data_IF_900479876724
#
_entry.id   IF_900479876724
#
_cell.length_a   1.000
_cell.length_b   1.000
_cell.length_c   1.000
_cell.angle_alpha   90.00
_cell.angle_beta   90.00
_cell.angle_gamma   90.00
#
_symmetry.space_group_name_H-M   'P 1'
#
loop_
_entity.id
_entity.type
_entity.pdbx_description
1 polymer ?
#
# COMPACT_ATOMS: atom_id res chain seq x y z
N UNK A 1 18.91 -20.44 12.69
CA UNK A 1 17.79 -19.11 11.81
C UNK A 1 19.31 -19.38 10.72
N UNK A 2 18.47 -20.02 9.16
CA UNK A 2 19.28 -19.46 7.87
C UNK A 2 18.88 -17.69 7.50
N UNK A 3 20.04 -17.36 7.80
CA UNK A 3 20.15 -15.97 7.59
C UNK A 3 19.64 -15.61 6.05
N UNK A 4 18.70 -15.09 5.68
CA UNK A 4 17.95 -14.62 4.48
C UNK A 4 18.99 -13.86 3.56
N UNK A 5 19.31 -14.57 2.57
CA UNK A 5 20.15 -14.10 1.51
C UNK A 5 19.88 -12.82 1.06
N UNK A 6 20.34 -12.20 0.99
CA UNK A 6 19.97 -10.73 0.05
C UNK A 6 20.74 -10.32 -1.19
N UNK A 7 20.04 -10.19 -1.89
CA UNK A 7 20.50 -9.90 -3.76
C UNK A 7 20.26 -8.90 -4.36
N UNK A 8 21.24 -7.81 -4.94
CA UNK A 8 21.10 -6.82 -5.94
C UNK A 8 20.23 -7.27 -6.65
N UNK A 9 19.23 -6.11 -6.93
CA UNK A 9 18.16 -6.70 -8.06
C UNK A 9 18.15 -5.22 -9.04
N UNK A 10 17.49 -5.43 -10.10
CA UNK A 10 17.22 -4.13 -10.81
C UNK A 10 15.41 -4.29 -11.26
N UNK A 11 14.30 -3.66 -10.65
CA UNK A 11 12.96 -3.88 -11.03
C UNK A 11 13.03 -3.16 -12.32
N UNK A 12 12.66 -3.83 -13.00
CA UNK A 12 12.08 -3.09 -14.30
C UNK A 12 12.93 -2.47 -15.24
N UNK A 13 14.40 -3.19 -15.06
CA UNK A 13 15.20 -2.48 -15.58
C UNK A 13 15.59 -1.12 -15.43
N UNK A 14 15.40 -0.61 -14.27
CA UNK A 14 15.27 0.70 -14.28
C UNK A 14 16.11 0.92 -12.18
N UNK A 15 14.83 0.35 -11.31
CA UNK A 15 15.26 0.38 -9.80
C UNK A 15 16.00 -0.39 -9.69
N UNK A 16 16.94 0.34 -9.26
CA UNK A 16 18.08 -0.84 -8.28
C UNK A 16 17.50 -1.22 -6.55
N UNK A 17 17.49 -2.24 -6.13
CA UNK A 17 17.19 -2.64 -4.70
C UNK A 17 17.61 -3.89 -4.44
N UNK A 18 17.70 -4.02 -3.20
CA UNK A 18 18.42 -4.96 -2.22
C UNK A 18 16.66 -5.87 -2.01
N UNK A 19 16.71 -7.43 -2.48
CA UNK A 19 15.65 -7.90 -1.72
C UNK A 19 16.46 -9.03 -1.25
N UNK A 20 14.94 -9.86 -0.49
CA UNK A 20 15.41 -10.97 -0.21
C UNK A 20 15.17 -12.27 -1.77
N UNK A 21 16.01 -13.52 -1.75
CA UNK A 21 16.54 -13.83 -2.19
C UNK A 21 14.83 -14.51 -3.08
N UNK A 22 13.92 -14.83 -2.37
CA UNK A 22 12.48 -15.13 -3.17
C UNK A 22 11.57 -14.40 -3.49
N UNK A 23 12.16 -12.98 -3.55
CA UNK A 23 11.62 -11.68 -4.31
C UNK A 23 12.35 -11.66 -5.34
N UNK A 24 14.26 -11.47 -4.81
CA UNK A 24 15.42 -11.38 -6.45
C UNK A 24 14.43 -12.23 -7.42
N UNK A 25 14.14 -13.59 -7.12
CA UNK A 25 14.01 -14.53 -7.95
C UNK A 25 12.57 -14.57 -8.83
N UNK A 26 12.15 -13.53 -8.47
CA UNK A 26 10.62 -13.36 -9.17
C UNK A 26 10.85 -13.10 -10.87
N UNK A 27 10.38 -13.93 -12.23
CA UNK A 27 10.89 -13.69 -13.46
C UNK A 27 10.51 -11.89 -13.71
N UNK A 28 9.17 -11.70 -13.19
CA UNK A 28 8.78 -10.32 -13.53
C UNK A 28 9.21 -9.01 -13.68
N UNK A 29 10.24 -8.97 -12.91
CA UNK A 29 10.80 -8.23 -12.20
C UNK A 29 11.81 -7.93 -13.19
N UNK A 30 12.07 -8.98 -14.72
CA UNK A 30 12.89 -8.85 -15.46
C UNK A 30 12.35 -8.65 -17.05
N UNK A 31 11.36 -9.05 -16.76
CA UNK A 31 10.72 -9.09 -18.09
C UNK A 31 10.77 -7.79 -18.99
N UNK A 32 10.75 -8.09 -19.90
CA UNK A 32 10.91 -6.29 -20.90
C UNK A 32 9.40 -5.69 -20.75
N UNK A 33 8.32 -6.21 -20.52
CA UNK A 33 7.05 -5.66 -20.14
C UNK A 33 7.62 -5.16 -18.65
N UNK A 34 7.91 -5.46 -17.65
CA UNK A 34 8.14 -5.24 -16.06
C UNK A 34 6.78 -5.68 -15.83
N UNK A 35 6.90 -5.41 -14.48
CA UNK A 35 5.72 -5.31 -13.41
C UNK A 35 4.99 -4.44 -12.78
N UNK A 36 3.94 -3.99 -13.17
CA UNK A 36 3.16 -2.69 -13.01
C UNK A 36 4.22 -1.56 -13.30
N UNK A 37 5.14 -1.33 -14.46
CA UNK A 37 5.78 -0.17 -14.65
C UNK A 37 5.82 0.76 -14.96
N UNK A 38 4.34 1.54 -15.78
CA UNK A 38 3.65 2.38 -15.62
C UNK A 38 3.41 3.42 -14.48
N UNK A 39 3.11 2.26 -13.73
CA UNK A 39 2.61 2.52 -12.61
C UNK A 39 4.03 3.38 -11.18
N UNK A 40 4.66 2.37 -11.27
CA UNK A 40 5.87 2.36 -10.46
C UNK A 40 6.75 4.04 -10.96
N UNK A 41 6.70 3.71 -12.79
CA UNK A 41 7.71 4.71 -12.96
C UNK A 41 6.77 6.38 -12.91
N UNK A 42 5.38 6.31 -12.82
CA UNK A 42 4.83 7.31 -12.35
C UNK A 42 4.94 8.15 -10.67
N UNK A 43 4.88 6.77 -10.02
CA UNK A 43 5.38 7.06 -8.99
C UNK A 43 6.92 7.59 -8.62
N UNK A 44 7.73 7.39 -8.98
CA UNK A 44 9.33 7.93 -9.13
C UNK A 44 8.85 9.41 -9.86
N UNK A 45 8.13 9.75 -10.60
CA UNK A 45 8.25 10.58 -11.66
C UNK A 45 7.89 11.86 -10.23
N UNK A 46 6.68 11.34 -9.11
CA UNK A 46 5.44 12.15 -8.77
C UNK A 46 6.15 11.95 -7.39
N UNK A 47 6.80 11.62 -7.09
CA UNK A 47 7.29 11.64 -5.76
C UNK A 47 8.57 12.18 -5.34
N UNK A 48 8.83 12.99 -4.02
CA UNK A 48 9.98 13.13 -3.58
C UNK A 48 10.32 13.51 -2.34
N UNK A 49 11.14 14.33 -1.51
CA UNK A 49 11.45 14.49 -0.36
C UNK A 49 10.25 15.34 0.66
N UNK A 50 8.92 15.65 -0.24
CA UNK A 50 8.29 16.56 0.20
C UNK A 50 7.00 15.50 0.60
N UNK A 51 7.36 14.40 0.02
CA UNK A 51 6.10 13.73 0.59
C UNK A 51 5.77 12.89 2.00
N UNK A 52 4.82 12.30 1.73
CA UNK A 52 4.09 11.74 2.97
C UNK A 52 3.18 10.36 1.96
N UNK A 53 3.83 9.56 1.83
CA UNK A 53 3.07 8.54 1.01
C UNK A 53 2.21 7.21 2.06
N UNK A 54 1.72 7.32 2.14
CA UNK A 54 0.63 5.96 3.09
C UNK A 54 0.32 5.02 2.21
N UNK A 55 1.12 3.98 2.25
CA UNK A 55 1.30 2.84 1.24
C UNK A 55 -0.10 1.73 1.43
N UNK A 56 -1.01 1.40 1.42
CA UNK A 56 -1.80 0.75 1.78
C UNK A 56 -2.07 -0.56 0.74
N UNK A 57 -1.89 -1.69 1.51
CA UNK A 57 -1.58 -2.89 0.72
C UNK A 57 0.00 -3.03 0.32
N UNK A 58 1.08 -3.33 2.19
CA UNK A 58 2.04 -3.38 1.66
C UNK A 58 2.95 -4.25 1.05
N UNK A 59 2.03 -5.68 1.28
CA UNK A 59 2.77 -6.84 0.62
C UNK A 59 4.36 -7.20 1.03
N UNK A 60 5.06 -7.26 0.12
CA UNK A 60 5.99 -7.77 1.00
C UNK A 60 7.13 -6.37 0.64
N UNK A 61 6.78 -5.40 0.40
CA UNK A 61 7.96 -4.30 1.06
C UNK A 61 8.09 -3.63 -0.15
N UNK A 62 8.62 -4.23 -1.34
CA UNK A 62 9.90 -3.80 -2.29
C UNK A 62 8.70 -2.08 -2.97
N UNK A 63 7.61 -2.04 -2.89
CA UNK A 63 7.33 -0.70 -3.54
C UNK A 63 7.30 0.55 -2.46
N UNK A 64 6.71 0.14 -1.23
CA UNK A 64 6.63 1.30 -0.39
C UNK A 64 8.69 1.76 -0.06
N UNK A 65 9.37 0.56 -0.21
CA UNK A 65 10.82 1.27 0.00
C UNK A 65 11.48 1.61 -0.87
N UNK A 66 11.28 1.68 -2.11
CA UNK A 66 11.21 2.63 -3.29
C UNK A 66 10.79 3.76 -3.22
N UNK A 67 9.55 3.69 -2.68
CA UNK A 67 9.17 5.33 -2.16
C UNK A 67 10.43 5.93 -1.58
N UNK A 68 10.10 5.27 -0.35
CA UNK A 68 11.05 5.72 0.68
C UNK A 68 13.02 5.70 -0.31
N UNK A 69 13.02 5.31 -0.86
CA UNK A 69 14.26 5.26 -1.50
C UNK A 69 14.57 6.58 -2.28
N UNK A 70 13.54 7.47 -2.94
CA UNK A 70 12.91 8.62 -3.48
C UNK A 70 12.95 9.57 -2.71
N UNK A 71 12.71 9.56 -1.32
CA UNK A 71 12.79 10.21 -0.64
C UNK A 71 11.67 10.65 -0.13
N UNK A 72 10.94 9.76 -0.05
CA UNK A 72 9.34 9.93 0.97
C UNK A 72 8.82 9.68 2.28
N UNK A 73 8.59 9.79 2.95
CA UNK A 73 8.35 9.34 4.19
C UNK A 73 7.01 8.10 3.84
N UNK A 74 7.50 7.05 4.66
CA UNK A 74 6.20 6.00 4.55
C UNK A 74 5.46 5.68 5.77
N UNK A 75 3.91 5.76 5.44
CA UNK A 75 3.24 4.93 6.50
C UNK A 75 2.50 3.48 5.68
N UNK A 76 2.91 2.41 6.36
CA UNK A 76 2.61 1.38 5.71
C UNK A 76 1.42 0.47 6.15
N UNK A 77 0.52 0.14 5.98
CA UNK A 77 -0.58 -0.35 6.02
C UNK A 77 -0.67 -1.94 5.23
N UNK A 78 -0.31 -3.32 6.18
CA UNK A 78 -0.33 -4.00 5.79
C UNK A 78 -1.24 -5.11 6.99
N UNK A 79 -2.27 -5.95 6.45
CA UNK A 79 -2.92 -6.62 7.84
C UNK A 79 -2.18 -8.33 7.64
N UNK A 80 -1.35 -9.11 6.97
CA UNK A 80 -0.57 -10.18 7.03
C UNK A 80 0.33 -9.67 7.77
N UNK A 81 0.26 -10.76 9.04
CA UNK A 81 1.17 -10.73 10.26
C UNK A 81 2.81 -11.03 9.56
N UNK A 82 2.72 -12.45 8.75
CA UNK A 82 4.21 -13.18 8.14
C UNK A 82 4.65 -12.15 7.30
N UNK A 83 4.48 -11.04 7.13
CA UNK A 83 5.18 -10.10 6.03
C UNK A 83 5.91 -9.06 7.51
N UNK A 84 5.35 -8.84 8.37
CA UNK A 84 6.09 -7.95 8.84
C UNK A 84 7.74 -8.25 9.65
N UNK A 85 7.97 -9.26 9.64
CA UNK A 85 9.07 -9.67 9.88
C UNK A 85 10.45 -9.59 8.68
N UNK A 86 9.64 -9.36 7.25
CA UNK A 86 10.61 -9.44 6.37
C UNK A 86 11.12 -7.74 5.99
N UNK A 87 9.73 -7.01 6.27
CA UNK A 87 10.62 -5.57 6.11
C UNK A 87 11.57 -5.08 7.38
N UNK A 88 11.76 -4.93 8.18
CA UNK A 88 12.96 -4.86 8.90
C UNK A 88 14.80 -5.75 7.83
N UNK A 89 14.44 -6.42 7.62
CA UNK A 89 15.47 -6.83 6.67
C UNK A 89 15.71 -6.31 5.17
N UNK A 90 14.38 -6.26 4.57
CA UNK A 90 14.77 -4.97 3.45
C UNK A 90 14.91 -3.69 3.84
N UNK A 91 14.44 -3.31 4.39
CA UNK A 91 14.80 -1.80 5.23
C UNK A 91 16.24 -1.47 5.60
N UNK A 92 17.11 -2.21 6.36
CA UNK A 92 18.39 -2.59 6.80
C UNK A 92 19.08 -2.48 5.57
N UNK A 93 18.86 -3.52 4.33
CA UNK A 93 19.80 -3.90 3.72
C UNK A 93 19.79 -2.71 2.09
N UNK A 94 18.92 -2.47 2.76
CA UNK A 94 18.73 -0.86 1.53
C UNK A 94 19.26 0.44 2.12
N UNK A 95 19.77 0.47 3.26
CA UNK A 95 20.25 1.41 4.42
C UNK A 95 19.26 2.61 4.40
N UNK A 96 17.24 2.52 4.58
CA UNK A 96 16.77 2.75 5.31
C UNK A 96 15.93 3.19 6.34
N UNK A 97 16.14 4.68 6.42
CA UNK A 97 15.41 4.89 7.79
C UNK A 97 14.22 3.91 7.92
N UNK A 98 13.31 3.89 9.42
CA UNK A 98 12.24 3.60 9.68
C UNK A 98 10.97 4.10 9.29
N UNK A 99 9.80 3.13 8.68
CA UNK A 99 8.89 4.34 8.33
C UNK A 99 8.46 4.99 9.37
N UNK A 100 7.46 6.49 9.11
CA UNK A 100 6.73 7.17 9.71
C UNK A 100 6.44 6.15 10.46
N UNK A 101 5.45 5.47 10.27
CA UNK A 101 4.33 4.34 10.97
C UNK A 101 3.77 3.32 10.35
N UNK A 102 4.13 2.46 11.08
CA UNK A 102 3.60 0.63 10.73
C UNK A 102 1.91 0.33 11.36
N UNK A 103 1.30 0.23 10.62
CA UNK A 103 -0.25 -0.26 10.69
C UNK A 103 -0.54 -1.42 10.19
N UNK A 104 -0.25 -2.67 11.14
CA UNK A 104 -0.44 -4.05 11.41
C UNK A 104 -1.93 -4.39 11.07
N UNK A 105 -2.95 -4.28 10.39
CA UNK A 105 -3.85 -4.08 9.73
C UNK A 105 -5.08 -3.59 8.60
N UNK A 106 -5.58 -3.95 7.98
CA UNK A 106 -6.74 -3.06 7.24
C UNK A 106 -7.11 -1.61 7.18
N UNK A 107 -6.56 -0.50 6.18
CA UNK A 107 -7.30 0.59 6.00
C UNK A 107 -8.37 0.00 5.74
N UNK A 108 -9.74 0.99 5.94
CA UNK A 108 -10.94 0.23 5.80
C UNK A 108 -12.49 2.08 5.95
N UNK A 109 -13.70 1.50 5.74
CA UNK A 109 -14.64 2.44 6.42
C UNK A 109 -14.90 2.58 7.82
N UNK A 110 -14.15 1.77 7.78
CA UNK A 110 -14.68 1.75 9.76
C UNK A 110 -13.27 1.28 10.06
N UNK A 111 -13.39 1.52 11.98
CA UNK A 111 -12.90 1.36 12.92
C UNK A 111 -13.23 -0.23 13.66
N UNK A 112 -12.25 -0.97 13.85
CA UNK A 112 -12.24 -2.50 14.59
C UNK A 112 -11.24 -2.77 15.23
N UNK A 113 -10.79 -3.17 16.05
CA UNK A 113 -10.01 -3.89 16.75
C UNK A 113 -8.07 -3.63 16.46
N UNK A 114 -8.17 -2.96 15.86
CA UNK A 114 -6.85 -2.35 15.62
C UNK A 114 -5.94 -2.21 17.16
N UNK A 115 -5.24 -3.14 17.57
CA UNK A 115 -4.48 -3.34 18.26
C UNK A 115 -3.29 -2.28 18.79
N UNK A 116 -2.47 -1.44 18.34
CA UNK A 116 -1.72 -0.80 18.35
C UNK A 116 -1.04 0.09 16.84
N UNK A 117 -0.74 0.93 17.08
CA UNK A 117 -0.08 2.13 15.85
C UNK A 117 1.28 2.05 16.20
N UNK A 118 2.34 1.78 15.62
CA UNK A 118 3.72 2.13 15.57
C UNK A 118 4.44 2.61 15.09
N UNK A 119 4.94 4.14 15.53
CA UNK A 119 5.35 5.52 15.30
C UNK A 119 6.96 4.76 15.16
N UNK A 120 7.54 5.11 14.17
CA UNK A 120 9.17 5.22 13.95
C UNK A 120 9.77 3.50 14.78
N UNK A 121 8.63 2.35 14.35
CA UNK A 121 9.34 1.21 15.29
C UNK A 121 8.39 0.37 14.30
N UNK A 122 9.23 -1.86 14.67
CA UNK A 122 8.15 -2.04 13.32
C UNK A 122 7.49 -3.05 14.39
N UNK A 123 6.49 -3.39 14.30
CA UNK A 123 5.95 -4.42 14.67
C UNK A 123 6.18 -5.42 15.20
N UNK A 124 6.08 -6.35 16.54
CA UNK A 124 7.29 -7.38 17.15
C UNK A 124 6.60 -8.40 16.53
N UNK A 125 7.05 -9.18 16.09
CA UNK A 125 7.31 -10.35 15.55
C UNK A 125 6.09 -11.47 15.64
N UNK A 126 5.06 -11.91 15.21
CA UNK A 126 4.23 -12.34 15.22
C UNK A 126 4.31 -14.33 15.04
N UNK A 127 4.49 -14.35 16.22
CA UNK A 127 4.74 -16.10 15.82
C UNK A 127 3.64 -17.60 16.11
N UNK A 128 2.92 -16.81 16.14
CA UNK A 128 1.44 -17.85 16.14
C UNK A 128 0.60 -17.28 14.58
N UNK A 129 0.69 -17.69 13.65
CA UNK A 129 0.65 -17.78 12.46
C UNK A 129 -1.14 -18.26 12.23
N UNK A 130 -1.88 -17.23 12.05
CA UNK A 130 -3.30 -17.61 11.35
C UNK A 130 -2.59 -17.73 10.28
N UNK A 131 -3.30 -18.66 9.10
CA UNK A 131 -2.80 -18.75 8.26
C UNK A 131 -3.93 -18.03 7.30
N UNK A 132 -3.36 -17.39 6.70
CA UNK A 132 -4.51 -16.27 5.90
C UNK A 132 -5.40 -16.74 4.98
N UNK A 133 -6.16 -16.64 5.41
CA UNK A 133 -7.72 -17.33 4.72
C UNK A 133 -7.79 -16.52 3.06
N UNK A 134 -8.18 -17.43 2.34
CA UNK A 134 -8.01 -16.91 0.96
C UNK A 134 -9.61 -16.45 1.02
N UNK A 135 -9.30 -14.79 0.80
CA UNK A 135 -10.57 -14.31 0.89
C UNK A 135 -10.31 -12.75 1.34
N UNK A 136 -10.47 -11.58 0.94
CA UNK A 136 -10.23 -10.51 1.72
C UNK A 136 -11.50 -9.63 2.28
N UNK A 137 -12.73 -10.34 1.89
CA UNK A 137 -13.88 -10.31 2.50
C UNK A 137 -13.67 -10.84 3.62
N UNK A 138 -13.76 -12.17 3.74
CA UNK A 138 -13.67 -12.89 5.00
C UNK A 138 -12.72 -12.40 5.82
N UNK A 139 -11.61 -11.69 5.93
CA UNK A 139 -10.42 -11.36 6.58
C UNK A 139 -11.48 -9.81 7.25
N UNK A 140 -12.15 -9.24 6.62
CA UNK A 140 -13.23 -7.89 7.12
C UNK A 140 -13.67 -8.24 7.71
N UNK A 141 -14.71 -9.35 7.42
CA UNK A 141 -16.05 -9.48 7.97
C UNK A 141 -15.56 -10.39 9.64
N UNK A 142 -14.44 -11.33 9.34
CA UNK A 142 -13.85 -11.59 10.22
C UNK A 142 -13.20 -10.79 11.72
N UNK A 143 -13.51 -9.53 11.59
CA UNK A 143 -13.13 -8.60 11.93
C UNK A 143 -12.83 -8.03 12.85
N UNK A 144 -13.10 -8.92 14.19
CA UNK A 144 -12.52 -9.40 15.40
C UNK A 144 -10.68 -10.01 15.77
N UNK A 145 -10.78 -10.34 14.19
CA UNK A 145 -9.03 -11.26 14.52
C UNK A 145 -8.01 -9.78 13.48
N UNK A 146 -8.26 -9.20 12.90
CA UNK A 146 -7.71 -8.05 11.87
C UNK A 146 -7.79 -6.85 12.11
N UNK A 147 -7.22 -6.34 12.91
CA UNK A 147 -7.74 -4.77 13.29
C UNK A 147 -8.00 -3.63 11.81
N UNK A 148 -8.91 -2.76 11.81
CA UNK A 148 -9.15 -1.81 10.46
C UNK A 148 -8.99 -0.58 11.70
N UNK A 149 -8.87 -0.05 10.88
CA UNK A 149 -8.72 1.73 11.09
C UNK A 149 -9.39 1.88 9.71
N UNK A 150 -10.23 3.73 9.62
CA UNK A 150 -9.55 4.54 8.71
C UNK A 150 -8.62 5.48 8.41
N UNK A 151 -8.19 5.84 7.02
CA UNK A 151 -7.43 6.98 6.91
C UNK A 151 -7.53 8.21 7.89
N UNK A 152 -8.85 8.79 7.88
CA UNK A 152 -9.31 9.85 8.36
C UNK A 152 -8.91 9.65 10.18
N UNK A 153 -9.29 8.59 10.51
CA UNK A 153 -8.90 8.50 11.76
C UNK A 153 -7.37 8.61 12.46
N UNK A 154 -6.11 8.05 11.28
CA UNK A 154 -5.00 8.27 11.47
C UNK A 154 -4.49 9.25 11.50
N UNK A 155 -5.36 10.23 10.74
CA UNK A 155 -4.73 11.77 10.77
C UNK A 155 -5.48 12.89 12.02
N UNK A 156 -6.74 12.18 11.87
CA UNK A 156 -7.15 13.23 12.99
C UNK A 156 -7.92 12.72 14.40
N UNK A 157 -7.48 11.71 15.04
CA UNK A 157 -7.30 10.86 15.88
C UNK A 157 -5.98 10.53 16.50
N UNK A 158 -5.33 10.17 15.44
CA UNK A 158 -4.00 9.61 15.99
C UNK A 158 -2.88 10.21 15.42
N UNK A 159 -3.37 11.86 14.86
CA UNK A 159 -2.48 12.72 14.63
C UNK A 159 -0.84 12.05 13.91
N UNK A 160 -1.26 11.26 13.09
CA UNK A 160 -0.18 10.69 11.87
C UNK A 160 -0.10 12.07 10.94
N UNK A 161 1.21 12.21 10.23
CA UNK A 161 0.96 13.54 9.37
C UNK A 161 0.30 13.14 8.63
N UNK A 162 -0.10 13.81 8.28
CA UNK A 162 -1.64 14.11 6.62
C UNK A 162 -0.93 13.51 5.05
N UNK A 163 -1.39 12.10 4.56
CA UNK A 163 -0.40 11.93 2.99
C UNK A 163 -0.41 13.50 2.19
N UNK A 164 0.30 13.48 1.22
CA UNK A 164 0.10 13.93 0.23
C UNK A 164 0.73 13.04 -0.98
N UNK A 165 0.41 11.78 -0.55
CA UNK A 165 0.10 10.91 -1.53
C UNK A 165 -0.29 9.46 -1.16
N UNK A 166 -1.33 8.64 -1.26
CA UNK A 166 -1.81 7.18 -0.91
C UNK A 166 -1.73 6.01 -2.39
N UNK A 167 -1.04 5.08 -2.02
CA UNK A 167 -0.77 4.21 -2.93
C UNK A 167 -1.71 2.84 -2.05
N UNK A 168 -2.26 2.57 -2.90
CA UNK A 168 -3.28 1.00 -2.71
C UNK A 168 -3.51 0.02 -3.67
N UNK A 169 -3.62 -0.76 -3.23
CA UNK A 169 -3.32 -2.54 -3.72
C UNK A 169 -3.46 -3.41 -2.83
N UNK A 170 -5.43 -3.15 -3.24
CA UNK A 170 -6.24 -3.66 -2.04
C UNK A 170 -7.24 -5.32 -2.08
N UNK A 171 -6.87 -5.66 -3.32
CA UNK A 171 -7.41 -6.92 -4.14
C UNK A 171 -9.53 -6.63 -4.06
N UNK A 172 -9.61 -5.41 -4.37
CA UNK A 172 -11.07 -5.56 -4.60
C UNK A 172 -11.77 -4.48 -3.14
N UNK A 173 -11.20 -3.66 -2.30
CA UNK A 173 -11.82 -3.18 -0.96
C UNK A 173 -10.94 -1.45 -1.23
N UNK A 174 -10.73 -1.78 -2.28
CA UNK A 174 -10.51 -0.19 -3.25
C UNK A 174 -11.51 1.58 -2.06
N UNK A 175 -12.75 0.96 -2.18
CA UNK A 175 -13.90 1.87 -1.81
C UNK A 175 -13.97 1.83 -0.64
N UNK A 176 -13.41 0.80 0.43
CA UNK A 176 -13.56 1.06 1.57
C UNK A 176 -12.63 1.80 1.76
N UNK A 177 -11.32 1.41 1.54
CA UNK A 177 -10.08 1.98 2.25
C UNK A 177 -10.00 3.54 1.72
N UNK A 178 -10.75 4.51 0.34
CA UNK A 178 -10.90 5.58 0.12
C UNK A 178 -12.37 6.37 0.63
N UNK A 179 -12.98 5.58 0.99
CA UNK A 179 -14.35 5.82 1.72
C UNK A 179 -13.60 6.05 3.12
N UNK A 180 -13.02 5.22 3.80
CA UNK A 180 -12.37 5.53 4.88
C UNK A 180 -11.31 6.91 5.19
N UNK A 181 -10.94 7.62 4.03
CA UNK A 181 -10.37 9.04 3.94
C UNK A 181 -11.24 10.08 3.07
N UNK A 182 -12.22 9.77 3.16
CA UNK A 182 -13.08 11.21 2.28
C UNK A 182 -12.64 12.13 3.36
N UNK A 183 -12.64 12.69 4.01
CA UNK A 183 -11.66 13.70 4.62
C UNK A 183 -10.75 14.39 4.34
N UNK A 184 -9.64 13.16 4.77
CA UNK A 184 -8.56 13.59 3.87
C UNK A 184 -8.19 13.84 2.37
N UNK A 185 -9.36 12.88 1.62
CA UNK A 185 -9.04 13.35 0.34
C UNK A 185 -9.62 14.91 -0.20
N UNK A 186 -10.64 15.15 0.67
CA UNK A 186 -11.25 16.25 0.49
C UNK A 186 -10.25 17.88 1.15
N UNK A 187 -9.68 17.68 1.99
CA UNK A 187 -8.50 18.45 2.59
C UNK A 187 -7.54 18.61 2.58
N UNK A 188 -7.00 17.79 2.16
CA UNK A 188 -4.92 17.37 2.23
C UNK A 188 -4.95 17.19 0.55
N UNK A 189 -6.04 16.65 -0.43
CA UNK A 189 -5.97 16.18 -1.75
C UNK A 189 -4.41 15.54 -1.83
N UNK A 190 -4.26 14.05 -1.52
CA UNK A 190 -3.33 13.65 -1.95
C UNK A 190 -3.36 13.05 -3.38
N UNK A 191 -2.25 13.17 -3.85
CA UNK A 191 -2.10 12.23 -4.89
C UNK A 191 -2.52 10.82 -4.96
N UNK A 192 -3.03 9.92 -5.87
CA UNK A 192 -3.30 8.80 -5.87
C UNK A 192 -3.27 7.66 -6.48
N UNK A 193 -2.61 6.75 -6.07
CA UNK A 193 -2.22 5.59 -7.08
C UNK A 193 -3.27 4.82 -6.64
N UNK A 194 -4.09 4.21 -7.83
CA UNK A 194 -5.02 2.95 -7.35
C UNK A 194 -4.92 1.72 -8.86
N UNK A 195 -4.33 0.77 -7.66
CA UNK A 195 -4.99 -0.63 -8.64
C UNK A 195 -5.98 -1.12 -8.61
N UNK A 196 -7.26 -0.89 -9.38
CA UNK A 196 -8.73 -1.36 -9.15
C UNK A 196 -8.75 -2.71 -9.82
N UNK A 197 -10.03 -3.69 -8.94
CA UNK A 197 -9.64 -4.86 -9.34
C UNK A 197 -11.17 -5.03 -9.19
N UNK A 198 -11.61 -4.72 -10.74
CA UNK A 198 -13.28 -4.41 -10.95
C UNK A 198 -13.92 -5.47 -10.28
N UNK A 199 -13.41 -7.32 -10.99
CA UNK A 199 -14.18 -8.38 -10.45
C UNK A 199 -14.27 -8.30 -9.01
N UNK A 200 -12.92 -8.48 -8.37
CA UNK A 200 -12.94 -8.56 -6.93
C UNK A 200 -13.95 -7.44 -5.98
N UNK A 201 -13.98 -6.16 -6.60
CA UNK A 201 -14.74 -5.48 -6.03
C UNK A 201 -16.36 -5.59 -5.99
N UNK A 202 -16.88 -6.37 -7.44
CA UNK A 202 -18.23 -6.73 -7.56
C UNK A 202 -18.73 -7.89 -6.69
N UNK A 203 -17.53 -8.89 -6.67
CA UNK A 203 -17.74 -10.10 -6.46
C UNK A 203 -18.04 -9.88 -4.37
N UNK A 204 -16.78 -9.59 -4.01
CA UNK A 204 -16.53 -9.47 -2.59
C UNK A 204 -18.09 -8.34 -2.11
N UNK A 205 -18.00 -7.06 -3.05
CA UNK A 205 -18.86 -6.46 -2.20
C UNK A 205 -20.26 -5.42 -2.96
N UNK A 206 -20.29 -6.22 -4.53
CA UNK A 206 -21.51 -5.45 -5.25
C UNK A 206 -20.74 -4.21 -5.46
N UNK A 207 -19.87 -4.05 -5.50
CA UNK A 207 -19.22 -2.33 -5.67
C UNK A 207 -18.58 -2.17 -7.75
N UNK A 208 -18.73 -1.41 -7.89
CA UNK A 208 -18.27 -0.79 -8.96
C UNK A 208 -17.24 0.05 -9.23
N UNK A 209 -15.55 -0.10 -9.91
CA UNK A 209 -14.63 0.22 -9.65
C UNK A 209 -14.82 1.94 -10.76
N UNK A 210 -16.24 1.73 -11.61
CA UNK A 210 -16.38 2.98 -12.21
C UNK A 210 -17.09 4.20 -11.14
N UNK A 211 -17.85 3.61 -10.30
CA UNK A 211 -18.99 4.03 -10.03
C UNK A 211 -17.95 5.24 -8.59
N UNK A 212 -16.89 4.33 -8.02
CA UNK A 212 -15.52 4.57 -7.48
C UNK A 212 -15.13 5.66 -8.16
N UNK A 213 -14.56 5.84 -9.65
CA UNK A 213 -13.51 6.41 -9.98
C UNK A 213 -14.80 7.65 -10.63
N UNK A 214 -15.97 7.68 -10.61
CA UNK A 214 -16.93 8.93 -10.93
C UNK A 214 -16.86 9.56 -9.74
N UNK A 215 -16.81 8.73 -8.33
CA UNK A 215 -16.56 9.71 -6.80
C UNK A 215 -14.96 10.55 -6.69
N UNK A 216 -13.93 9.79 -7.01
CA UNK A 216 -12.96 10.57 -6.99
C UNK A 216 -13.08 11.40 -8.14
N UNK A 217 -13.00 11.32 -8.64
CA UNK A 217 -13.90 12.69 -9.93
C UNK A 217 -14.58 13.67 -9.49
N UNK A 218 -15.16 13.22 -8.92
CA UNK A 218 -16.54 14.54 -8.21
C UNK A 218 -16.14 14.68 -6.74
N UNK A 219 -14.85 14.22 -6.31
CA UNK A 219 -13.73 15.45 -5.29
C UNK A 219 -13.20 16.38 -6.04
N UNK A 220 -13.06 16.31 -6.80
CA UNK A 220 -11.99 17.76 -7.78
C UNK A 220 -10.69 16.83 -8.01
N UNK A 221 -10.87 15.55 -8.18
CA UNK A 221 -9.55 15.08 -9.05
C UNK A 221 -9.37 14.57 -10.53
N UNK A 222 -8.62 14.96 -11.06
CA UNK A 222 -8.23 14.51 -12.43
C UNK A 222 -7.49 13.31 -12.50
N UNK A 223 -8.01 12.30 -13.42
CA UNK A 223 -7.57 11.16 -13.81
C UNK A 223 -6.72 10.88 -14.70
N UNK A 224 -5.63 10.08 -14.57
CA UNK A 224 -4.97 9.58 -15.35
C UNK A 224 -4.63 8.27 -15.68
N UNK A 225 -5.21 7.08 -16.76
CA UNK A 225 -5.12 5.95 -16.84
C UNK A 225 -3.73 5.51 -17.26
N UNK A 226 -3.13 4.80 -16.34
CA UNK A 226 -1.46 4.24 -16.50
C UNK A 226 -1.82 2.98 -17.19
N UNK A 227 -2.33 2.08 -16.87
CA UNK A 227 -2.15 0.53 -17.55
C UNK A 227 -3.51 0.00 -17.20
N UNK A 228 -3.22 -1.08 -18.30
CA UNK A 228 -4.87 -2.16 -18.34
C UNK A 228 -3.63 -3.68 -18.56
N UNK A 229 -3.63 -4.54 -17.58
CA UNK A 229 -3.55 -5.77 -17.42
C UNK A 229 -4.43 -6.57 -16.87
N UNK A 230 -3.88 -7.29 -15.66
CA UNK A 230 -5.24 -8.24 -14.99
C UNK A 230 -5.81 -7.15 -13.74
N UNK A 231 -5.32 -6.14 -13.76
CA UNK A 231 -6.19 -4.92 -12.92
C UNK A 231 -6.16 -3.53 -13.67
N UNK A 232 -6.81 -2.33 -13.17
CA UNK A 232 -6.46 -1.20 -13.95
C UNK A 232 -5.81 -0.09 -13.01
N UNK A 233 -4.45 0.27 -13.49
CA UNK A 233 -3.72 1.20 -12.79
C UNK A 233 -4.24 2.89 -13.04
N UNK A 234 -4.67 2.94 -12.41
CA UNK A 234 -4.94 4.57 -12.22
C UNK A 234 -3.84 5.69 -11.49
N UNK A 235 -3.66 6.95 -12.05
CA UNK A 235 -3.12 8.29 -11.20
C UNK A 235 -4.51 9.18 -11.20
N UNK A 236 -4.55 9.67 -9.74
CA UNK A 236 -5.35 11.39 -9.43
C UNK A 236 -4.26 12.28 -9.01
N UNK A 237 -4.78 13.49 -9.69
CA UNK A 237 -4.29 14.48 -8.82
C UNK A 237 -5.01 15.78 -9.28
N UNK A 238 -5.09 16.40 -7.60
CA UNK A 238 -6.09 17.74 -7.92
C UNK A 238 -5.24 18.77 -8.46
N UNK A 239 -5.80 19.48 -9.37
CA UNK A 239 -5.51 20.80 -9.89
C UNK A 239 -5.39 21.74 -9.13
#
# INVERSE_FOLDING_TARGET
YKMTEMIKSVINGEFEIILPKHRADRPEWYLPSGWEKPRLKSMHDNLGNSDVVYYVGAEEGEFPALCQMWGAEVVLFEPNPKVWSHFPLLWSANNLELPLVCIPGFASDKINNLSRIYHNEWPPEVNDVIEAAHGFKELYLEGDTYGQITIDSCVYDHGIKPPTAISLDVEGSEWRVLGGAERVLREYKPKIWLSGHPEFMLQQWDESLYNLRQWIKGLGYTETILDYQHEVHLYYESN
#
